data_IF_689365994524
#
_entry.id   IF_689365994524
#
_cell.length_a   1.000
_cell.length_b   1.000
_cell.length_c   1.000
_cell.angle_alpha   90.00
_cell.angle_beta   90.00
_cell.angle_gamma   90.00
#
_symmetry.space_group_name_H-M   'P 1'
#
loop_
_entity.id
_entity.type
_entity.pdbx_description
1 polymer ?
#
# COMPACT_ATOMS: atom_id res chain seq x y z
N UNK A 1 2.62 -55.10 -4.85
CA UNK A 1 2.82 -54.27 -5.64
C UNK A 1 1.79 -53.12 -6.22
N UNK A 2 0.18 -53.99 -6.10
CA UNK A 2 -1.02 -53.37 -6.37
C UNK A 2 -1.37 -51.87 -5.14
N UNK A 3 -0.53 -51.60 -4.00
CA UNK A 3 -0.39 -50.62 -2.71
C UNK A 3 0.46 -49.52 -3.22
N UNK A 4 1.38 -49.81 -3.90
CA UNK A 4 2.15 -48.73 -4.83
C UNK A 4 2.00 -48.16 -5.74
N UNK A 5 1.13 -48.26 -6.84
CA UNK A 5 0.45 -47.56 -8.12
C UNK A 5 -0.54 -46.75 -7.48
N UNK A 6 -1.17 -47.25 -6.51
CA UNK A 6 -2.26 -46.14 -6.18
C UNK A 6 -1.82 -44.71 -5.17
N UNK A 7 -0.53 -45.07 -4.36
CA UNK A 7 0.28 -44.48 -4.00
C UNK A 7 0.45 -43.32 -5.09
N UNK A 8 1.52 -43.30 -6.13
CA UNK A 8 1.41 -42.89 -7.40
C UNK A 8 0.55 -41.91 -8.01
N UNK A 9 -0.42 -42.49 -8.23
CA UNK A 9 -1.78 -41.70 -9.10
C UNK A 9 -2.30 -41.11 -8.07
N UNK A 10 -2.33 -40.65 -6.51
CA UNK A 10 -3.21 -39.96 -5.81
C UNK A 10 -1.61 -38.97 -5.31
N UNK A 11 -0.51 -38.86 -5.64
CA UNK A 11 0.66 -37.99 -5.63
C UNK A 11 0.72 -37.06 -7.04
N UNK A 12 0.30 -37.50 -8.21
CA UNK A 12 0.37 -36.81 -8.79
C UNK A 12 -0.91 -35.65 -9.12
N UNK A 13 -1.97 -36.48 -8.89
CA UNK A 13 -3.33 -35.12 -8.39
C UNK A 13 -2.95 -34.11 -7.40
N UNK A 14 -2.15 -34.63 -6.83
CA UNK A 14 -2.02 -33.19 -5.61
C UNK A 14 -0.96 -32.18 -6.31
N UNK A 15 0.05 -32.65 -7.20
CA UNK A 15 0.57 -31.66 -8.32
C UNK A 15 0.48 -31.21 -8.79
N UNK A 16 -1.07 -31.30 -9.30
CA UNK A 16 -1.30 -30.68 -10.17
C UNK A 16 -2.46 -29.39 -10.05
N UNK A 17 -2.94 -29.75 -8.88
CA UNK A 17 -4.07 -28.57 -8.11
C UNK A 17 -3.25 -27.32 -8.01
N UNK A 18 -1.40 -27.78 -7.48
CA UNK A 18 -1.11 -26.27 -6.99
C UNK A 18 -0.69 -25.78 -8.14
N UNK A 19 -0.42 -26.16 -9.03
CA UNK A 19 -0.46 -25.45 -10.00
C UNK A 19 -1.66 -24.52 -10.94
N UNK A 20 -2.45 -24.74 -10.91
CA UNK A 20 -3.85 -24.06 -11.24
C UNK A 20 -3.68 -22.81 -10.43
N UNK A 21 -3.55 -22.78 -9.12
CA UNK A 21 -4.44 -21.43 -8.66
C UNK A 21 -2.92 -20.62 -8.66
N UNK A 22 -1.75 -21.00 -8.89
CA UNK A 22 -0.70 -19.81 -9.23
C UNK A 22 -0.67 -19.55 -10.40
N UNK A 23 -1.14 -20.20 -11.89
CA UNK A 23 -1.68 -19.89 -13.31
C UNK A 23 -2.85 -18.92 -12.81
N UNK A 24 -3.73 -19.79 -12.24
CA UNK A 24 -5.09 -18.26 -12.54
C UNK A 24 -4.74 -16.72 -11.89
N UNK A 25 -3.59 -16.55 -11.28
CA UNK A 25 -3.45 -14.99 -10.81
C UNK A 25 -2.63 -14.55 -11.31
N UNK A 26 -2.00 -15.23 -12.75
CA UNK A 26 -0.54 -14.57 -13.15
C UNK A 26 -1.90 -14.34 -14.57
N UNK A 27 -2.43 -15.01 -15.26
CA UNK A 27 -3.37 -15.04 -16.03
C UNK A 27 -4.43 -13.93 -15.97
N UNK A 28 -5.13 -13.73 -14.87
CA UNK A 28 -5.97 -12.74 -15.27
C UNK A 28 -5.27 -11.27 -14.47
N UNK A 29 -3.98 -11.34 -13.83
CA UNK A 29 -3.11 -9.72 -14.02
C UNK A 29 -2.62 -9.86 -15.51
N UNK A 30 -2.85 -10.55 -16.13
CA UNK A 30 -2.29 -10.56 -17.85
C UNK A 30 -3.38 -9.72 -18.43
N UNK A 31 -4.57 -10.56 -18.33
CA UNK A 31 -5.70 -10.32 -19.26
C UNK A 31 -5.99 -8.17 -18.36
N UNK A 32 -5.71 -8.03 -17.23
CA UNK A 32 -6.30 -7.04 -16.77
C UNK A 32 -5.40 -5.43 -17.50
N UNK A 33 -3.93 -6.51 -17.29
CA UNK A 33 -2.95 -5.22 -17.83
C UNK A 33 -2.77 -5.02 -19.95
N UNK A 34 -3.59 -6.17 -20.32
CA UNK A 34 -4.28 -5.66 -21.71
C UNK A 34 -5.28 -5.06 -21.57
N UNK A 35 -6.58 -5.18 -21.00
CA UNK A 35 -7.18 -4.19 -20.84
C UNK A 35 -7.20 -2.94 -20.33
N UNK A 36 -6.19 -2.68 -19.70
CA UNK A 36 -5.71 -1.16 -18.93
C UNK A 36 -4.88 -0.58 -20.00
N UNK A 37 -4.21 -1.49 -20.91
CA UNK A 37 -3.51 -0.78 -21.94
C UNK A 37 -4.17 -0.35 -23.06
N UNK A 38 -5.07 -0.98 -23.66
CA UNK A 38 -6.43 -0.61 -24.79
C UNK A 38 -6.63 0.85 -24.30
N UNK A 39 -6.98 1.55 -23.27
CA UNK A 39 -7.54 2.64 -22.23
C UNK A 39 -6.38 3.81 -23.31
N UNK A 40 -7.00 5.08 -23.60
CA UNK A 40 -6.10 5.47 -23.60
C UNK A 40 -5.25 6.33 -22.58
N UNK A 41 -4.47 6.73 -22.69
CA UNK A 41 -3.04 7.57 -21.60
C UNK A 41 -4.15 8.56 -21.15
N UNK A 42 -4.40 8.95 -19.90
CA UNK A 42 -4.77 10.03 -19.68
C UNK A 42 -3.19 11.51 -19.64
N UNK A 43 -3.69 12.72 -20.61
CA UNK A 43 -2.91 13.49 -21.13
C UNK A 43 -3.08 14.94 -19.44
N UNK A 44 -1.71 15.42 -18.87
CA UNK A 44 -1.92 16.62 -18.73
C UNK A 44 -1.97 18.02 -19.44
N UNK A 45 -2.28 18.66 -18.96
CA UNK A 45 -3.01 20.39 -20.27
C UNK A 45 -1.18 20.55 -21.18
N UNK A 46 0.29 19.75 -20.27
CA UNK A 46 0.81 20.30 -21.50
C UNK A 46 1.26 19.15 -22.24
N UNK A 47 0.58 18.17 -22.18
CA UNK A 47 0.26 17.28 -23.41
C UNK A 47 1.53 15.51 -23.29
N UNK A 48 1.95 15.62 -21.92
CA UNK A 48 2.68 14.86 -21.07
C UNK A 48 1.41 13.72 -20.35
N UNK A 49 1.92 12.36 -20.11
CA UNK A 49 1.25 11.10 -19.51
C UNK A 49 0.80 11.77 -18.18
N UNK A 50 -0.54 12.17 -17.76
CA UNK A 50 -1.02 13.10 -16.23
C UNK A 50 -0.53 11.38 -15.78
N UNK A 51 0.22 11.68 -14.57
CA UNK A 51 0.78 10.82 -13.36
C UNK A 51 0.77 11.52 -12.23
N UNK A 52 -0.44 12.11 -12.08
CA UNK A 52 -0.58 12.91 -10.74
C UNK A 52 -2.07 12.31 -9.91
N UNK A 53 -2.16 10.96 -10.45
CA UNK A 53 -3.00 9.44 -9.64
C UNK A 53 -2.73 9.45 -8.51
N UNK A 54 -3.01 8.60 -7.10
CA UNK A 54 -2.93 7.94 -6.65
C UNK A 54 -2.86 6.75 -7.12
N UNK A 55 -1.80 5.80 -6.53
CA UNK A 55 -1.84 4.54 -7.60
C UNK A 55 -1.39 3.08 -6.77
N UNK A 56 -1.25 3.94 -5.06
CA UNK A 56 -1.23 2.07 -4.50
C UNK A 56 -2.66 1.55 -4.52
N UNK A 57 -2.14 0.32 -3.77
CA UNK A 57 -3.14 -0.86 -3.96
C UNK A 57 -4.50 -0.38 -3.33
N UNK A 58 -5.80 -1.03 -3.03
CA UNK A 58 -6.42 -0.85 -2.11
C UNK A 58 -6.39 -1.44 -0.95
N UNK A 59 -6.78 -0.36 0.20
CA UNK A 59 -6.14 -0.57 1.49
C UNK A 59 -6.63 -2.15 1.42
N UNK A 60 -5.41 -2.79 2.18
CA UNK A 60 -5.60 -4.05 2.74
C UNK A 60 -6.49 -4.32 3.95
N UNK A 61 -6.92 -5.42 4.63
CA UNK A 61 -7.84 -6.16 5.91
C UNK A 61 -7.12 -5.13 6.96
N UNK A 62 -8.25 -3.94 7.27
CA UNK A 62 -7.94 -2.66 8.25
C UNK A 62 -7.28 -3.70 9.64
N UNK A 63 -6.37 -2.94 10.52
CA UNK A 63 -6.02 -3.23 11.59
C UNK A 63 -6.22 -4.56 12.15
N UNK A 64 -6.16 -5.57 12.76
CA UNK A 64 -6.48 -6.39 13.55
C UNK A 64 -6.52 -5.97 15.08
N UNK A 65 -7.83 -5.92 15.25
CA UNK A 65 -8.55 -6.15 16.94
C UNK A 65 -8.89 -7.37 17.41
N UNK A 66 -8.54 -7.26 19.00
CA UNK A 66 -9.67 -8.04 20.21
C UNK A 66 -9.85 -7.71 20.34
N UNK A 67 -11.40 -7.60 20.14
CA UNK A 67 -13.00 -7.22 21.15
C UNK A 67 -12.78 -8.16 22.38
N UNK A 68 -13.26 -7.37 23.17
CA UNK A 68 -13.21 -8.77 24.78
C UNK A 68 -14.77 -9.47 24.40
N UNK A 69 -14.78 -10.38 25.37
CA UNK A 69 -15.84 -11.33 25.57
C UNK A 69 -17.62 -10.57 25.84
N UNK A 70 -17.42 -9.21 26.78
CA UNK A 70 -18.44 -8.18 26.85
C UNK A 70 -18.60 -7.52 25.87
N UNK A 71 -17.63 -7.41 24.90
CA UNK A 71 -17.98 -6.54 23.86
C UNK A 71 -17.31 -4.95 24.10
N UNK A 72 -17.00 -4.86 25.11
CA UNK A 72 -17.00 -3.31 25.51
C UNK A 72 -15.85 -2.60 25.09
N UNK A 73 -14.47 -3.63 24.58
CA UNK A 73 -12.98 -3.14 25.10
C UNK A 73 -12.83 -3.70 23.58
N UNK A 74 -11.83 -2.73 22.70
CA UNK A 74 -11.00 -3.25 21.29
C UNK A 74 -9.74 -2.61 21.72
N UNK A 75 -9.55 -3.83 21.81
CA UNK A 75 -7.89 -3.95 21.26
C UNK A 75 -7.10 -3.83 20.44
N UNK A 76 -6.58 -3.20 20.05
CA UNK A 76 -5.90 -3.37 17.96
C UNK A 76 -4.38 -4.01 18.51
N UNK A 77 -4.25 -5.05 17.79
CA UNK A 77 -2.91 -5.86 18.35
C UNK A 77 -1.90 -5.18 17.91
N UNK A 78 -1.57 -3.90 17.07
CA UNK A 78 -0.33 -3.43 17.17
C UNK A 78 -0.46 -1.69 17.59
N UNK A 79 -1.23 -1.98 18.54
CA UNK A 79 -1.46 -0.61 19.10
C UNK A 79 -0.37 0.45 19.94
N UNK A 80 0.53 -0.88 20.86
CA UNK A 80 1.61 -0.56 21.45
C UNK A 80 2.57 -0.50 20.76
N UNK A 81 3.06 -0.33 19.63
CA UNK A 81 4.36 -0.20 19.38
C UNK A 81 5.50 0.71 19.61
N UNK A 82 5.72 0.41 20.89
CA UNK A 82 6.68 2.13 21.00
C UNK A 82 7.91 1.97 20.22
N UNK A 83 8.70 1.48 19.45
CA UNK A 83 9.27 1.14 18.00
C UNK A 83 8.98 2.10 17.23
N UNK A 84 7.63 2.57 17.16
CA UNK A 84 7.01 3.38 16.44
C UNK A 84 6.72 4.90 16.82
N UNK A 85 6.92 4.94 17.87
CA UNK A 85 7.13 6.66 18.84
C UNK A 85 8.20 7.31 18.32
N UNK A 86 8.12 8.11 17.39
CA UNK A 86 9.08 8.88 16.47
C UNK A 86 9.83 9.03 18.07
N UNK A 87 9.33 10.41 19.31
CA UNK A 87 9.82 10.60 20.60
C UNK A 87 10.85 9.74 21.08
N UNK A 88 10.20 8.64 21.21
CA UNK A 88 11.11 7.26 21.79
C UNK A 88 12.57 6.84 21.05
N UNK A 89 12.67 6.96 19.72
CA UNK A 89 13.62 6.43 19.06
C UNK A 89 14.57 7.28 19.15
N UNK A 90 15.88 6.55 19.18
CA UNK A 90 17.28 7.25 20.02
C UNK A 90 17.36 8.01 18.87
N UNK A 91 18.32 9.12 19.56
CA UNK A 91 18.79 10.42 18.69
C UNK A 91 17.54 11.56 18.35
N UNK A 92 16.57 11.50 18.76
CA UNK A 92 15.54 12.05 17.94
C UNK A 92 15.64 13.51 18.19
N UNK A 93 16.25 14.28 19.45
CA UNK A 93 16.29 15.59 19.22
C UNK A 93 17.27 16.16 18.58
N UNK A 94 18.43 15.30 18.29
CA UNK A 94 19.44 15.52 17.35
C UNK A 94 18.99 15.71 16.24
N UNK A 95 18.43 14.50 15.86
CA UNK A 95 17.75 14.25 14.14
C UNK A 95 16.77 15.86 13.69
N UNK A 96 16.00 16.04 15.06
CA UNK A 96 15.06 16.96 14.56
C UNK A 96 15.67 18.47 14.76
N UNK A 97 16.96 18.49 15.44
CA UNK A 97 17.61 19.82 15.72
C UNK A 97 18.78 19.91 14.68
N UNK A 98 18.71 19.31 13.33
CA UNK A 98 19.72 18.98 12.54
C UNK A 98 19.04 19.39 11.29
N UNK A 99 18.52 20.55 10.86
CA UNK A 99 18.21 21.43 9.55
C UNK A 99 18.91 21.01 8.29
N UNK A 100 20.30 20.49 8.36
CA UNK A 100 20.73 19.99 7.32
C UNK A 100 20.63 18.99 6.12
N UNK A 101 19.39 18.13 7.00
CA UNK A 101 18.82 17.03 6.21
C UNK A 101 17.94 17.61 5.69
N UNK A 102 17.38 18.56 5.76
CA UNK A 102 15.64 18.87 5.31
C UNK A 102 16.11 19.25 3.77
N UNK A 103 15.38 18.79 2.77
CA UNK A 103 15.40 19.23 1.61
C UNK A 103 15.19 20.89 1.50
N UNK A 104 15.88 21.16 0.73
CA UNK A 104 16.10 22.88 0.38
C UNK A 104 14.96 23.24 -0.72
N UNK A 105 14.01 23.77 -0.29
CA UNK A 105 12.73 24.04 -0.81
C UNK A 105 13.35 25.69 -1.55
N UNK A 106 12.93 25.83 -2.29
CA UNK A 106 12.85 27.19 -3.56
C UNK A 106 11.97 28.27 -2.38
N UNK A 107 12.29 29.19 -2.12
CA UNK A 107 11.56 30.27 -1.15
C UNK A 107 9.81 30.47 -1.65
N UNK A 108 9.55 30.27 -2.94
CA UNK A 108 8.37 29.97 -3.35
C UNK A 108 7.39 29.05 -2.75
N UNK A 109 8.05 27.91 -2.10
CA UNK A 109 7.76 26.42 -2.00
C UNK A 109 7.64 26.49 -0.54
N UNK A 110 8.46 27.29 0.29
CA UNK A 110 8.68 26.87 1.77
C UNK A 110 7.48 27.19 2.82
N UNK A 111 6.46 27.85 2.16
CA UNK A 111 5.09 28.47 3.13
C UNK A 111 3.95 26.76 2.65
N UNK A 112 3.79 26.38 1.37
CA UNK A 112 3.20 25.22 1.53
C UNK A 112 3.72 23.90 1.88
N UNK A 113 5.48 24.12 1.88
CA UNK A 113 5.92 22.86 2.42
C UNK A 113 5.74 22.67 3.80
N UNK A 114 5.66 23.81 5.03
CA UNK A 114 5.69 24.08 6.35
C UNK A 114 4.00 23.35 6.29
N UNK A 115 2.59 23.98 5.50
CA UNK A 115 1.01 23.53 5.96
C UNK A 115 0.97 22.33 6.08
N UNK A 116 1.59 21.82 4.53
CA UNK A 116 1.67 20.27 4.27
C UNK A 116 1.51 19.63 5.36
N UNK A 117 3.37 19.99 5.77
CA UNK A 117 3.83 19.23 7.59
C UNK A 117 2.50 18.74 8.21
N UNK A 118 2.07 19.75 8.57
CA UNK A 118 0.60 19.55 9.32
C UNK A 118 -0.34 19.13 8.81
N UNK A 119 -1.03 19.57 7.83
CA UNK A 119 -2.41 19.25 6.72
C UNK A 119 -2.80 17.59 6.05
N UNK A 120 -1.24 17.60 5.68
CA UNK A 120 -0.97 16.17 4.65
C UNK A 120 -2.21 15.24 5.28
N UNK A 121 -2.32 14.86 6.33
CA UNK A 121 -3.62 13.91 6.87
C UNK A 121 -4.67 14.09 6.41
N UNK A 122 -4.92 15.41 6.25
CA UNK A 122 -7.12 15.83 5.76
C UNK A 122 -6.68 15.91 4.33
N UNK A 123 -5.71 16.24 3.75
CA UNK A 123 -5.62 17.02 2.67
C UNK A 123 -4.97 15.72 1.40
N UNK A 124 -3.95 15.66 1.67
CA UNK A 124 -3.59 14.31 0.45
C UNK A 124 -4.53 13.21 0.25
N UNK A 125 -4.99 12.86 -0.79
CA UNK A 125 -5.67 11.98 -0.94
C UNK A 125 -5.25 10.24 -0.94
N UNK A 126 -3.71 10.27 -0.69
CA UNK A 126 -3.17 8.99 -0.85
C UNK A 126 -3.38 8.91 0.78
N UNK A 127 -3.25 9.25 2.15
CA UNK A 127 -3.29 8.96 3.26
C UNK A 127 -4.80 8.51 3.55
N UNK A 128 -5.64 8.72 2.45
CA UNK A 128 -7.36 8.17 2.48
C UNK A 128 -7.59 6.90 1.84
N UNK A 129 -8.67 5.96 1.74
CA UNK A 129 -8.70 5.39 1.44
C UNK A 129 -9.65 5.67 0.25
N UNK A 130 -9.24 6.10 -1.12
CA UNK A 130 -9.64 6.50 -2.10
C UNK A 130 -8.91 6.08 -2.68
N UNK A 131 -10.17 5.69 -4.14
CA UNK A 131 -9.87 4.83 -5.55
C UNK A 131 -7.89 4.78 -6.08
N UNK A 132 -7.41 3.73 -6.54
CA UNK A 132 -6.70 4.47 -7.49
C UNK A 132 -6.98 5.18 -8.58
N UNK A 133 -6.16 5.79 -9.39
CA UNK A 133 -6.47 6.75 -10.04
C UNK A 133 -6.73 8.37 -10.00
N UNK A 134 -7.54 8.41 -8.95
CA UNK A 134 -7.85 10.01 -8.31
C UNK A 134 -6.71 10.64 -7.91
N UNK A 135 -6.37 11.32 -8.95
CA UNK A 135 -5.66 12.89 -8.68
C UNK A 135 -5.12 13.18 -7.22
N UNK A 136 -3.73 12.60 -6.90
CA UNK A 136 -3.12 13.22 -5.58
C UNK A 136 -2.32 14.86 -5.77
N UNK A 137 -2.31 15.21 -6.90
CA UNK A 137 -1.54 16.08 -6.80
C UNK A 137 -2.74 17.35 -6.98
N UNK A 138 -3.10 18.28 -6.71
CA UNK A 138 -4.04 19.61 -6.58
C UNK A 138 -4.07 20.23 -4.96
#
# INVERSE_FOLDING_TARGET
>A
MKSHMTALLFACLLCTTLSAVAQQSQGERAARIREAAAKATPRAADGHPDLTGYWADPPGPGLQYIRSADGKTVTVVDRDAPELDARAQPRFKERAADKSRRPPYKPQFQAKQRELMYTASRVDPGIHCYPAGVPRIG
#
